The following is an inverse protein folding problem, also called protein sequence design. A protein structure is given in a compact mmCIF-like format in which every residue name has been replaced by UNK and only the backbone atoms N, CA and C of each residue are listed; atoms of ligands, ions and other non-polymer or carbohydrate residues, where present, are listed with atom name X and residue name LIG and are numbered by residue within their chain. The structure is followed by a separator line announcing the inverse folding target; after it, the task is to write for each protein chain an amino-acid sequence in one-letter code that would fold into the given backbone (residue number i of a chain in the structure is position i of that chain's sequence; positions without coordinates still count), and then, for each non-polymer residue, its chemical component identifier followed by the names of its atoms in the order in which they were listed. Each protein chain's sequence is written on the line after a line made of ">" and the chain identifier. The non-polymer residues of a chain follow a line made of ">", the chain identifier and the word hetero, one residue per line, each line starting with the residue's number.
data_IF_293819353658
#
_entry.id   IF_293819353658
#
_cell.length_a   1.000
_cell.length_b   1.000
_cell.length_c   1.000
_cell.angle_alpha   90.00
_cell.angle_beta   90.00
_cell.angle_gamma   90.00
#
_symmetry.space_group_name_H-M   'P 1'
#
loop_
_entity.id
_entity.type
_entity.pdbx_description
1 polymer ?
#
# COMPACT_ATOMS: atom_id res chain seq x y z
N UNK A 1 -9.55 -72.91 -67.99
CA UNK A 1 -10.43 -72.83 -66.70
C UNK A 1 -9.33 -72.07 -65.78
N UNK A 2 -9.94 -70.79 -65.26
CA UNK A 2 -9.67 -70.39 -63.96
C UNK A 2 -8.69 -69.80 -63.82
N UNK A 3 -8.50 -68.09 -64.09
CA UNK A 3 -7.90 -66.96 -63.40
C UNK A 3 -6.79 -67.27 -62.44
N UNK A 4 -5.92 -66.73 -62.67
CA UNK A 4 -4.67 -65.99 -61.49
C UNK A 4 -4.47 -65.07 -61.87
N UNK A 5 -4.66 -64.05 -60.83
CA UNK A 5 -4.06 -63.01 -60.67
C UNK A 5 -3.35 -62.83 -59.42
N UNK A 6 -2.33 -62.38 -59.83
CA UNK A 6 -1.13 -61.80 -59.38
C UNK A 6 0.34 -60.25 -59.71
N UNK A 7 -0.69 -58.98 -59.28
CA UNK A 7 -0.62 -58.30 -58.20
C UNK A 7 1.24 -57.83 -58.19
N UNK A 8 0.68 -56.26 -59.30
CA UNK A 8 2.21 -55.29 -59.38
C UNK A 8 2.13 -54.90 -57.92
N UNK A 9 3.84 -55.01 -57.41
CA UNK A 9 4.34 -54.65 -55.95
C UNK A 9 4.49 -53.12 -56.62
N UNK A 10 3.77 -52.31 -55.59
CA UNK A 10 4.01 -50.82 -56.13
C UNK A 10 4.71 -50.54 -54.43
N UNK A 11 6.39 -50.66 -53.97
CA UNK A 11 6.59 -50.48 -53.15
C UNK A 11 6.56 -49.15 -52.41
N UNK A 12 5.92 -48.24 -52.09
CA UNK A 12 5.68 -46.95 -51.54
C UNK A 12 6.72 -47.19 -49.89
N UNK A 13 7.74 -46.66 -50.23
CA UNK A 13 8.24 -45.76 -49.44
C UNK A 13 7.69 -45.01 -48.40
N UNK A 14 7.29 -45.53 -47.30
CA UNK A 14 7.32 -44.64 -45.71
C UNK A 14 8.40 -43.80 -45.47
N UNK A 15 8.10 -42.39 -45.47
CA UNK A 15 8.96 -41.19 -45.03
C UNK A 15 8.16 -41.55 -43.91
N UNK A 16 8.59 -41.76 -42.91
CA UNK A 16 8.83 -41.16 -41.14
C UNK A 16 9.26 -39.53 -41.15
N UNK A 17 7.69 -39.65 -41.04
CA UNK A 17 7.47 -38.04 -40.16
C UNK A 17 7.94 -38.16 -39.22
N UNK A 18 8.57 -37.31 -38.39
CA UNK A 18 8.78 -37.08 -36.52
C UNK A 18 7.44 -36.50 -36.57
N UNK A 19 6.86 -37.32 -35.13
CA UNK A 19 4.98 -36.95 -34.69
C UNK A 19 5.70 -35.53 -33.48
N UNK A 20 5.55 -34.48 -33.95
CA UNK A 20 5.26 -33.20 -33.07
C UNK A 20 4.18 -33.87 -32.23
N UNK A 21 5.02 -33.70 -30.85
CA UNK A 21 3.71 -33.74 -29.57
C UNK A 21 2.83 -32.77 -29.54
N UNK A 22 1.88 -32.37 -30.13
CA UNK A 22 0.71 -31.64 -29.86
C UNK A 22 0.62 -31.17 -28.53
N UNK A 23 0.93 -30.02 -27.70
CA UNK A 23 0.42 -29.71 -26.64
C UNK A 23 -1.50 -29.19 -27.36
N UNK A 24 -2.01 -29.87 -26.43
CA UNK A 24 -3.39 -29.66 -26.44
C UNK A 24 -4.01 -28.28 -26.08
N UNK A 25 -5.01 -27.71 -26.61
CA UNK A 25 -5.47 -26.56 -26.27
C UNK A 25 -5.46 -26.15 -24.77
N UNK A 26 -5.49 -24.91 -24.22
CA UNK A 26 -5.05 -23.98 -23.45
C UNK A 26 -5.84 -24.33 -22.04
N UNK A 27 -6.07 -25.60 -21.63
CA UNK A 27 -7.04 -26.28 -21.04
C UNK A 27 -6.31 -26.71 -19.92
N UNK A 28 -7.11 -26.65 -18.70
CA UNK A 28 -6.31 -26.84 -17.71
C UNK A 28 -6.30 -28.27 -17.17
N UNK A 29 -4.85 -28.93 -16.68
CA UNK A 29 -4.92 -30.65 -17.16
C UNK A 29 -6.37 -31.29 -16.51
N UNK A 30 -6.84 -32.27 -17.06
CA UNK A 30 -7.52 -32.72 -16.30
C UNK A 30 -7.57 -33.58 -15.34
N UNK A 31 -8.71 -33.01 -14.07
CA UNK A 31 -8.89 -32.92 -12.68
C UNK A 31 -8.41 -31.82 -11.64
N UNK A 32 -8.00 -30.91 -13.02
CA UNK A 32 -7.52 -29.39 -12.07
C UNK A 32 -8.52 -28.29 -12.95
N UNK A 33 -9.28 -28.53 -13.65
CA UNK A 33 -10.15 -27.54 -14.53
C UNK A 33 -11.40 -27.10 -13.48
N UNK A 34 -11.98 -27.76 -12.86
CA UNK A 34 -12.69 -27.38 -11.51
C UNK A 34 -12.12 -26.60 -10.49
N UNK A 35 -10.78 -26.53 -10.41
CA UNK A 35 -10.00 -25.72 -9.36
C UNK A 35 -9.27 -24.58 -10.04
N UNK A 36 -9.67 -24.05 -10.76
CA UNK A 36 -9.03 -23.27 -11.60
C UNK A 36 -7.88 -22.88 -11.95
N UNK A 37 -7.45 -24.17 -12.23
CA UNK A 37 -6.19 -24.27 -12.92
C UNK A 37 -4.72 -24.01 -11.85
N UNK A 38 -4.83 -23.55 -10.70
CA UNK A 38 -3.73 -22.91 -10.20
C UNK A 38 -3.16 -24.59 -8.91
N UNK A 39 -2.48 -24.69 -9.35
CA UNK A 39 -1.82 -26.10 -8.79
C UNK A 39 -1.67 -25.83 -6.98
N UNK A 40 -2.31 -26.74 -6.12
CA UNK A 40 -2.93 -26.09 -4.40
C UNK A 40 -1.54 -25.72 -3.80
N UNK A 41 -0.23 -26.06 -4.54
CA UNK A 41 0.86 -25.21 -3.80
C UNK A 41 1.29 -24.09 -4.21
N UNK A 42 0.94 -23.58 -5.30
CA UNK A 42 1.00 -22.14 -5.55
C UNK A 42 -0.31 -21.42 -5.02
N UNK A 43 -1.40 -22.04 -5.09
CA UNK A 43 -2.69 -21.35 -4.86
C UNK A 43 -2.35 -20.91 -3.04
N UNK A 44 -1.32 -21.48 -2.25
CA UNK A 44 -0.94 -20.95 -1.01
C UNK A 44 -0.44 -19.61 -1.08
N UNK A 45 0.82 -19.73 -2.30
CA UNK A 45 1.55 -18.75 -1.94
C UNK A 45 0.82 -16.88 -2.85
N UNK A 46 -0.02 -17.15 -3.67
CA UNK A 46 -0.28 -16.06 -3.93
C UNK A 46 -1.76 -15.43 -2.80
N UNK A 47 -1.87 -15.82 -1.80
CA UNK A 47 -2.00 -15.19 -0.78
C UNK A 47 -1.31 -14.84 0.31
N UNK A 48 0.37 -15.06 0.07
CA UNK A 48 1.70 -14.46 1.06
C UNK A 48 2.13 -12.92 0.54
N UNK A 49 1.79 -13.15 -0.49
CA UNK A 49 2.49 -11.54 -1.07
C UNK A 49 2.11 -10.49 -0.45
N UNK A 50 0.89 -10.20 0.10
CA UNK A 50 -0.10 -9.61 -0.23
C UNK A 50 0.57 -8.34 1.54
N UNK A 51 1.09 -8.97 2.38
CA UNK A 51 1.60 -8.38 3.80
C UNK A 51 2.80 -6.99 3.74
N UNK A 52 3.57 -6.88 3.32
CA UNK A 52 4.50 -6.00 3.32
C UNK A 52 4.77 -4.60 2.84
N UNK A 53 3.57 -4.00 1.69
CA UNK A 53 3.89 -2.56 1.35
C UNK A 53 3.11 -1.48 2.03
N UNK A 54 2.58 -1.26 2.70
CA UNK A 54 2.73 -0.60 4.21
C UNK A 54 3.15 0.35 4.36
N UNK A 55 4.67 -0.13 5.16
CA UNK A 55 5.78 0.44 6.28
C UNK A 55 6.50 1.55 6.10
N UNK A 56 6.36 2.28 4.91
CA UNK A 56 7.23 3.42 4.95
C UNK A 56 6.06 4.74 4.17
N UNK A 57 5.12 5.04 4.72
CA UNK A 57 4.10 6.60 5.03
C UNK A 57 4.34 6.68 6.29
N UNK A 58 5.90 7.19 6.58
CA UNK A 58 6.16 7.61 7.59
C UNK A 58 5.92 9.24 7.13
N UNK A 59 5.07 9.54 7.07
CA UNK A 59 4.54 11.10 7.12
C UNK A 59 4.55 11.27 8.74
N UNK A 60 5.61 11.99 9.01
CA UNK A 60 5.71 12.75 10.55
C UNK A 60 4.28 13.86 10.66
N UNK A 61 3.32 12.61 11.34
CA UNK A 61 1.94 13.21 11.71
C UNK A 61 2.85 14.23 12.78
N UNK A 62 2.63 15.93 12.24
CA UNK A 62 2.66 16.31 13.43
C UNK A 62 1.47 16.53 14.32
N UNK A 63 1.50 15.91 15.26
CA UNK A 63 0.67 15.42 16.38
C UNK A 63 -0.05 17.33 17.31
N UNK A 64 -0.60 18.17 16.49
CA UNK A 64 -1.31 18.82 16.84
C UNK A 64 -2.30 18.75 17.65
N UNK A 65 -1.73 19.69 19.19
CA UNK A 65 -3.06 19.80 20.38
C UNK A 65 -4.39 19.95 20.07
N UNK A 66 -5.29 20.26 20.55
CA UNK A 66 -6.39 20.64 21.04
C UNK A 66 -6.60 21.32 21.71
N UNK A 67 -8.02 21.73 21.69
CA UNK A 67 -8.64 22.62 23.27
C UNK A 67 -8.55 21.73 24.15
N UNK A 68 -8.47 21.41 25.41
CA UNK A 68 -8.68 20.56 26.51
C UNK A 68 -7.43 19.76 26.78
N UNK A 69 -6.56 19.52 25.66
CA UNK A 69 -5.39 18.70 25.81
C UNK A 69 -4.06 19.46 26.86
N UNK A 70 -3.23 18.98 27.31
CA UNK A 70 -2.45 19.34 27.81
C UNK A 70 -0.77 18.98 27.23
N UNK A 71 -0.27 20.05 26.80
CA UNK A 71 0.65 20.05 26.42
C UNK A 71 1.75 19.54 27.17
N UNK A 72 2.53 18.24 26.49
CA UNK A 72 3.33 17.45 27.30
C UNK A 72 5.10 17.46 26.11
N UNK A 73 4.73 17.61 25.05
CA UNK A 73 5.94 17.51 24.27
C UNK A 73 6.57 18.67 24.37
N UNK A 74 7.91 19.68 23.44
CA UNK A 74 8.40 20.56 23.55
C UNK A 74 7.61 22.05 23.15
N UNK A 75 7.63 22.31 23.42
CA UNK A 75 6.96 23.94 23.55
C UNK A 75 7.85 24.93 24.19
N UNK A 76 8.14 26.52 23.50
CA UNK A 76 8.74 27.83 23.40
C UNK A 76 7.73 28.74 24.22
N UNK A 77 7.73 29.01 25.47
CA UNK A 77 6.74 30.38 26.18
C UNK A 77 7.00 31.72 24.91
N UNK A 78 6.02 31.91 24.87
CA UNK A 78 6.00 33.35 24.20
C UNK A 78 5.94 34.27 24.87
N UNK A 79 7.32 35.17 25.80
CA UNK A 79 7.58 36.12 26.68
C UNK A 79 6.81 37.77 26.44
N UNK A 80 6.36 38.33 24.72
CA UNK A 80 6.24 39.40 24.01
C UNK A 80 4.92 38.80 23.19
N UNK A 81 3.58 38.99 23.73
CA UNK A 81 2.59 38.24 23.30
C UNK A 81 2.32 39.58 22.22
N UNK A 82 2.82 40.97 22.63
CA UNK A 82 2.10 42.11 22.22
C UNK A 82 2.78 42.51 20.92
N UNK A 83 4.20 42.09 20.61
CA UNK A 83 4.68 41.56 19.42
C UNK A 83 4.30 41.13 18.11
N UNK A 84 3.22 40.03 18.58
CA UNK A 84 1.96 39.01 17.63
C UNK A 84 0.62 39.79 17.89
N UNK A 85 -0.12 40.97 18.41
CA UNK A 85 -0.87 40.97 18.47
C UNK A 85 -1.63 39.93 19.28
N UNK A 86 -1.04 39.93 20.15
CA UNK A 86 -1.87 38.66 21.06
C UNK A 86 -2.04 39.52 22.62
N UNK A 87 -2.61 39.16 23.22
CA UNK A 87 -3.10 39.78 24.27
C UNK A 87 -2.17 39.18 25.64
N UNK A 88 -1.62 40.68 26.17
CA UNK A 88 -0.80 40.24 26.98
C UNK A 88 -0.72 39.83 28.33
N UNK A 89 -2.22 39.66 28.80
CA UNK A 89 -2.71 38.82 30.15
C UNK A 89 -2.40 37.30 29.97
N UNK A 90 -2.55 36.84 28.80
CA UNK A 90 -2.99 35.39 28.89
C UNK A 90 -0.85 34.60 28.27
N UNK A 91 -1.39 33.17 28.50
CA UNK A 91 0.01 32.53 28.55
C UNK A 91 -0.18 32.00 27.44
N UNK A 92 1.01 32.33 26.30
CA UNK A 92 1.07 31.58 25.40
C UNK A 92 2.22 30.72 25.10
N UNK A 93 2.01 29.06 24.78
CA UNK A 93 2.96 28.41 24.16
C UNK A 93 3.25 28.42 22.84
N UNK A 94 4.31 28.19 22.09
CA UNK A 94 4.40 27.48 20.09
C UNK A 94 5.26 26.07 20.49
N UNK A 95 4.00 25.13 19.66
CA UNK A 95 4.99 23.97 19.73
C UNK A 95 4.55 23.63 18.45
N UNK A 96 6.03 23.20 17.69
CA UNK A 96 5.53 23.16 16.49
C UNK A 96 5.48 24.05 15.62
N UNK A 97 4.78 24.86 14.36
CA UNK A 97 4.26 25.35 13.74
C UNK A 97 3.06 25.99 14.51
N UNK A 98 2.13 26.16 15.75
CA UNK A 98 1.60 26.51 15.89
C UNK A 98 1.62 26.92 17.19
N UNK A 99 0.77 28.36 17.19
CA UNK A 99 0.71 29.15 18.80
C UNK A 99 -1.05 28.52 19.44
N UNK A 100 -0.93 28.24 21.11
CA UNK A 100 -1.44 27.84 21.58
C UNK A 100 -1.81 28.92 23.03
N UNK A 101 -2.84 29.08 23.30
CA UNK A 101 -3.37 29.58 24.26
C UNK A 101 -3.03 28.90 25.56
N UNK A 102 -2.61 28.70 26.57
CA UNK A 102 -2.81 27.78 28.03
C UNK A 102 -2.88 28.20 29.42
N UNK A 103 -3.53 27.80 29.61
CA UNK A 103 -3.57 27.42 31.46
C UNK A 103 -2.16 27.31 31.73
N UNK A 104 -1.81 28.38 32.23
CA UNK A 104 0.23 28.58 32.70
C UNK A 104 0.33 27.29 34.26
N UNK A 105 -0.62 26.92 35.11
CA UNK A 105 -0.35 26.11 36.24
C UNK A 105 0.08 24.60 35.44
N UNK A 106 -1.64 24.42 34.81
CA UNK A 106 -1.46 23.00 34.37
C UNK A 106 -1.02 22.62 32.68
N UNK A 107 -0.77 23.29 31.83
CA UNK A 107 -0.11 23.21 30.80
C UNK A 107 -1.53 23.23 29.63
N UNK A 108 -2.47 23.05 30.46
CA UNK A 108 -4.01 22.87 29.16
C UNK A 108 -4.22 23.57 27.60
N UNK A 109 -4.19 23.41 27.04
CA UNK A 109 -4.72 24.33 25.80
C UNK A 109 -6.10 24.63 26.13
N UNK A 110 -6.16 26.08 26.57
CA UNK A 110 -7.32 26.98 26.31
C UNK A 110 -8.14 27.24 24.83
N UNK A 111 -6.62 27.53 24.00
CA UNK A 111 -7.39 28.33 22.95
C UNK A 111 -6.41 27.51 21.69
N UNK A 112 -6.63 27.42 20.35
CA UNK A 112 -5.64 27.16 19.11
C UNK A 112 -5.71 28.66 18.87
N UNK A 113 -4.66 29.13 18.73
CA UNK A 113 -4.48 30.31 17.79
C UNK A 113 -4.26 30.34 16.29
N UNK A 114 -3.29 29.19 16.00
CA UNK A 114 -3.37 28.77 14.47
C UNK A 114 -1.82 28.75 14.48
N UNK A 115 -1.16 29.06 12.99
CA UNK A 115 0.39 29.44 12.60
C UNK A 115 0.81 30.49 12.69
N UNK A 116 2.28 30.42 13.39
CA UNK A 116 2.91 31.54 13.31
C UNK A 116 2.69 32.89 12.22
N UNK A 117 2.71 32.36 11.03
CA UNK A 117 2.90 32.80 9.92
C UNK A 117 1.78 33.66 9.84
N UNK A 118 0.90 33.72 10.60
CA UNK A 118 -0.76 34.18 10.24
C UNK A 118 -0.80 35.28 11.68
N UNK A 119 0.52 35.55 12.46
CA UNK A 119 0.61 35.96 13.27
C UNK A 119 1.50 37.35 12.97
N UNK A 120 2.24 37.45 11.96
CA UNK A 120 3.04 38.23 11.33
C UNK A 120 2.53 39.34 10.45
N UNK A 121 1.58 39.86 10.58
CA UNK A 121 0.69 41.13 10.06
C UNK A 121 1.61 42.52 9.98
#
# INVERSE_FOLDING_TARGET
>A
MFRKLALIALSATALSLPVAAVAGPKGCPPGLASKGCVPPGQAKKMRSYDHDRDRDHREVRREYYRTGDRITGDYVVIRDPSRYGLRPDDTYYRSNDRVYRVDPDTRKVLDVIGAIAALAN
#
